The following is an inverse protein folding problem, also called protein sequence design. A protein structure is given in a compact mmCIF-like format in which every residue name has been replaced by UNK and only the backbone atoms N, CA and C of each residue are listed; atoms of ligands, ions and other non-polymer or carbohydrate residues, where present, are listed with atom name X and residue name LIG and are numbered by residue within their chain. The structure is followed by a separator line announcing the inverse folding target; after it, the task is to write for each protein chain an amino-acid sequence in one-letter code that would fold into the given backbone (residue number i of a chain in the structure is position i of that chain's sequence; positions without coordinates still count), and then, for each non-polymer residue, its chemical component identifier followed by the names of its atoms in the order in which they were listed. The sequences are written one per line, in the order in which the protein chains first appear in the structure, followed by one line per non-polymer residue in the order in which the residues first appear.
data_IF_677597305507
#
_entry.id   IF_677597305507
#
_cell.length_a   1.000
_cell.length_b   1.000
_cell.length_c   1.000
_cell.angle_alpha   90.00
_cell.angle_beta   90.00
_cell.angle_gamma   90.00
#
_symmetry.space_group_name_H-M   'P 1'
#
loop_
_entity.id
_entity.type
_entity.pdbx_description
1 polymer ?
#
# COMPACT_ATOMS: atom_id res chain seq x y z
N UNK A 1 -12.10 -23.73 19.38
CA UNK A 1 -11.47 -22.53 19.21
C UNK A 1 -12.80 -21.53 18.96
N UNK A 2 -12.54 -20.38 19.50
CA UNK A 2 -13.51 -19.27 20.01
C UNK A 2 -13.30 -18.60 18.49
N UNK A 3 -14.31 -17.81 17.59
CA UNK A 3 -13.85 -17.23 16.20
C UNK A 3 -13.41 -15.79 16.74
N UNK A 4 -12.26 -15.31 16.04
CA UNK A 4 -12.15 -14.09 16.34
C UNK A 4 -12.11 -13.31 14.95
N UNK A 5 -12.88 -12.43 14.89
CA UNK A 5 -13.23 -11.20 13.28
C UNK A 5 -12.11 -10.28 13.86
N UNK A 6 -11.45 -10.54 12.55
CA UNK A 6 -10.49 -9.27 12.05
C UNK A 6 -10.54 -8.76 11.08
N UNK A 7 -11.16 -7.54 11.01
CA UNK A 7 -11.40 -6.81 9.69
C UNK A 7 -10.61 -5.71 9.70
N UNK A 8 -9.82 -5.66 8.35
CA UNK A 8 -9.17 -4.29 7.90
C UNK A 8 -10.69 -3.16 6.78
N UNK A 9 -11.08 -2.08 7.92
CA UNK A 9 -12.17 -1.17 7.29
C UNK A 9 -11.97 -0.61 6.65
N UNK A 10 -13.23 -0.68 5.50
CA UNK A 10 -13.49 -0.26 4.02
C UNK A 10 -13.31 1.48 3.97
N UNK A 11 -13.64 1.82 2.93
CA UNK A 11 -14.15 3.36 2.95
C UNK A 11 -15.38 3.56 2.21
N UNK A 12 -15.72 5.02 2.56
CA UNK A 12 -17.54 5.22 2.09
C UNK A 12 -16.94 6.25 0.94
N UNK A 13 -16.02 6.84 1.20
CA UNK A 13 -15.41 7.43 0.30
C UNK A 13 -14.02 7.36 -0.52
N UNK A 14 -14.13 6.94 -1.44
CA UNK A 14 -12.98 6.58 -1.96
C UNK A 14 -12.11 6.97 -2.77
N UNK A 15 -10.68 7.13 -2.46
CA UNK A 15 -9.69 7.74 -2.72
C UNK A 15 -9.81 7.66 -4.58
N UNK A 16 -9.59 6.60 -5.01
CA UNK A 16 -9.80 6.29 -6.08
C UNK A 16 -11.72 6.17 -6.74
N UNK A 17 -11.55 6.61 -8.33
CA UNK A 17 -12.95 6.47 -8.59
C UNK A 17 -13.33 4.68 -8.71
N UNK A 18 -14.58 5.07 -8.17
CA UNK A 18 -15.10 3.49 -8.33
C UNK A 18 -15.62 2.65 -9.42
N UNK A 19 -14.25 2.35 -9.61
CA UNK A 19 -14.38 1.40 -11.50
C UNK A 19 -14.26 0.20 -10.98
N UNK A 20 -14.55 -0.66 -12.11
CA UNK A 20 -14.64 -2.44 -12.13
C UNK A 20 -13.07 -2.64 -11.94
N UNK A 21 -11.90 -2.01 -13.03
CA UNK A 21 -10.98 -2.18 -12.79
C UNK A 21 -10.15 -2.17 -11.14
N UNK A 22 -10.73 -0.91 -10.69
CA UNK A 22 -10.33 -0.35 -8.81
C UNK A 22 -10.64 -1.53 -8.04
N UNK A 23 -11.99 -1.74 -7.97
CA UNK A 23 -12.37 -3.32 -7.72
C UNK A 23 -11.56 -4.26 -7.79
N UNK A 24 -10.99 -3.97 -8.66
CA UNK A 24 -10.17 -5.68 -8.91
C UNK A 24 -8.63 -5.69 -8.04
N UNK A 25 -8.42 -4.89 -7.26
CA UNK A 25 -7.23 -4.40 -6.33
C UNK A 25 -7.47 -5.22 -4.63
N UNK A 26 -6.72 -5.94 -4.75
CA UNK A 26 -6.62 -6.61 -3.36
C UNK A 26 -5.14 -6.31 -2.65
N UNK A 27 -5.26 -5.42 -1.90
CA UNK A 27 -4.22 -4.76 -0.84
C UNK A 27 -4.46 -5.53 0.47
N UNK A 28 -3.23 -6.29 0.53
CA UNK A 28 -3.15 -7.01 2.15
C UNK A 28 -3.24 -5.62 2.81
N UNK A 29 -3.75 -5.77 4.29
CA UNK A 29 -3.27 -5.44 5.87
C UNK A 29 -2.55 -6.40 6.23
N UNK A 30 -0.98 -6.31 5.76
CA UNK A 30 -0.06 -7.21 6.41
C UNK A 30 0.21 -6.86 7.88
N UNK A 31 -0.51 -5.66 8.39
CA UNK A 31 -0.19 -5.38 9.67
C UNK A 31 -1.66 -6.61 10.56
N UNK A 32 -2.49 -6.48 10.41
CA UNK A 32 -3.93 -7.18 10.69
C UNK A 32 -3.87 -9.02 10.60
N UNK A 33 -3.29 -8.99 9.26
CA UNK A 33 -2.69 -10.81 9.25
C UNK A 33 -1.63 -10.94 9.87
N UNK A 34 -0.56 -10.20 10.49
CA UNK A 34 0.35 -10.64 11.68
C UNK A 34 -0.30 -11.07 13.05
N UNK A 35 -1.24 -9.73 13.16
CA UNK A 35 -2.16 -9.98 14.54
C UNK A 35 -2.73 -11.11 14.26
N UNK A 36 -3.30 -11.63 13.27
CA UNK A 36 -4.30 -12.79 13.38
C UNK A 36 -3.16 -13.72 13.90
N UNK A 37 -2.07 -14.12 12.87
CA UNK A 37 -1.37 -15.01 13.16
C UNK A 37 -0.74 -15.03 14.08
N UNK A 38 -0.47 -13.95 15.50
CA UNK A 38 0.01 -14.44 16.57
C UNK A 38 -1.24 -14.67 17.77
N UNK A 39 -2.55 -14.48 17.00
CA UNK A 39 -3.96 -14.94 17.49
C UNK A 39 -3.80 -16.56 17.43
N UNK A 40 -4.22 -17.00 15.75
CA UNK A 40 -3.71 -18.47 15.73
C UNK A 40 -2.48 -19.53 16.46
N UNK A 41 -1.75 -18.30 16.88
CA UNK A 41 -0.49 -19.56 17.73
C UNK A 41 -0.78 -19.34 19.60
N UNK A 42 -1.18 -18.70 19.91
CA UNK A 42 -2.20 -18.79 21.48
C UNK A 42 -3.15 -19.06 21.40
N UNK A 43 -3.80 -20.09 20.44
CA UNK A 43 -5.28 -21.18 20.35
C UNK A 43 -6.28 -20.30 19.96
N UNK A 44 -6.26 -19.02 19.39
CA UNK A 44 -7.71 -18.38 18.75
C UNK A 44 -7.89 -19.28 17.52
N UNK A 45 -8.99 -18.95 17.09
CA UNK A 45 -9.62 -19.15 15.73
C UNK A 45 -9.42 -17.50 15.08
N UNK A 46 -9.05 -17.09 14.57
CA UNK A 46 -8.76 -15.87 13.67
C UNK A 46 -8.92 -15.80 12.57
N UNK A 47 -10.17 -15.36 11.93
CA UNK A 47 -10.51 -14.88 10.22
C UNK A 47 -10.16 -13.32 9.98
N UNK A 48 -9.17 -13.16 8.91
CA UNK A 48 -9.00 -11.80 8.78
C UNK A 48 -9.93 -11.39 7.26
N UNK A 49 -10.91 -10.81 7.50
CA UNK A 49 -11.84 -9.66 6.38
C UNK A 49 -11.10 -8.59 5.67
N UNK A 50 -11.42 -8.26 4.66
CA UNK A 50 -11.51 -6.96 3.63
C UNK A 50 -12.26 -6.29 3.98
N UNK A 51 -12.55 -4.98 4.19
CA UNK A 51 -13.98 -3.94 3.67
C UNK A 51 -13.40 -3.20 2.75
N UNK A 52 -12.50 -3.42 2.15
CA UNK A 52 -12.24 -2.09 1.11
C UNK A 52 -13.26 -1.62 -0.32
N UNK A 53 -14.02 -2.61 -0.39
CA UNK A 53 -14.92 -2.52 -1.27
C UNK A 53 -16.62 -2.82 -1.04
N UNK A 54 -16.95 -3.66 0.40
CA UNK A 54 -17.95 -3.66 0.90
C UNK A 54 -18.61 -2.75 1.97
N UNK A 55 -19.90 -2.39 1.68
CA UNK A 55 -20.39 -1.83 2.72
C UNK A 55 -20.17 -2.64 4.03
N UNK A 56 -20.64 -1.52 4.92
CA UNK A 56 -20.66 -2.28 6.28
C UNK A 56 -21.25 -3.25 6.85
N UNK A 57 -23.18 -2.90 6.07
CA UNK A 57 -23.56 -4.16 6.40
C UNK A 57 -23.38 -5.29 5.77
N UNK A 58 -22.56 -5.34 4.51
CA UNK A 58 -22.59 -6.68 3.64
C UNK A 58 -21.34 -7.51 4.39
N UNK A 59 -20.49 -6.89 5.06
CA UNK A 59 -19.24 -7.23 5.61
C UNK A 59 -19.52 -7.79 7.38
N UNK A 60 -21.01 -7.01 7.76
CA UNK A 60 -21.45 -7.80 9.15
C UNK A 60 -21.85 -8.62 8.51
N UNK A 61 -23.07 -9.25 7.43
CA UNK A 61 -23.19 -10.57 7.14
C UNK A 61 -22.48 -11.63 6.73
N UNK A 62 -21.33 -10.80 6.48
CA UNK A 62 -20.31 -11.96 6.03
C UNK A 62 -19.19 -12.73 7.52
N UNK A 63 -19.41 -11.93 8.75
CA UNK A 63 -18.45 -12.22 9.46
C UNK A 63 -19.98 -12.83 10.71
N UNK A 64 -20.97 -12.95 10.04
CA UNK A 64 -22.07 -13.83 11.07
C UNK A 64 -22.12 -14.99 9.93
N UNK A 65 -21.92 -15.24 8.73
CA UNK A 65 -22.08 -16.44 7.91
C UNK A 65 -20.03 -17.46 8.37
N UNK A 66 -19.52 -16.44 8.66
CA UNK A 66 -17.74 -17.18 9.26
C UNK A 66 -18.12 -17.13 10.40
N UNK A 67 -19.21 -17.07 11.45
CA UNK A 67 -19.12 -18.11 12.97
C UNK A 67 -18.75 -16.24 13.74
N UNK A 68 -19.27 -15.26 13.41
CA UNK A 68 -18.87 -13.85 14.54
C UNK A 68 -19.23 -14.60 16.06
N UNK A 69 -18.46 -14.93 16.64
CA UNK A 69 -18.64 -15.42 18.32
C UNK A 69 -19.13 -13.78 19.06
N UNK A 70 -20.36 -13.50 19.50
CA UNK A 70 -20.77 -12.52 20.38
C UNK A 70 -19.79 -12.28 21.45
N UNK A 71 -19.05 -13.40 22.08
CA UNK A 71 -18.33 -13.13 23.32
C UNK A 71 -17.25 -12.30 22.95
N UNK A 72 -16.49 -12.32 22.19
CA UNK A 72 -15.50 -12.07 21.36
C UNK A 72 -15.60 -10.52 21.03
N UNK A 73 -14.29 -9.67 21.38
CA UNK A 73 -14.28 -8.64 20.64
C UNK A 73 -14.17 -8.85 19.13
N UNK A 74 -14.60 -7.76 18.43
CA UNK A 74 -14.27 -7.95 16.82
C UNK A 74 -13.40 -6.49 16.67
N UNK A 75 -11.76 -7.14 16.35
CA UNK A 75 -11.06 -6.39 16.00
C UNK A 75 -10.94 -5.85 14.38
N UNK A 76 -10.58 -4.25 14.52
CA UNK A 76 -10.67 -3.60 13.72
C UNK A 76 -9.29 -3.14 13.12
N UNK A 77 -8.60 -2.94 12.16
CA UNK A 77 -7.73 -2.22 11.74
C UNK A 77 -8.37 -0.57 10.83
N UNK A 78 -7.80 0.07 10.66
CA UNK A 78 -7.91 1.71 10.18
C UNK A 78 -6.47 1.47 9.27
N UNK A 79 -6.94 1.48 8.09
CA UNK A 79 -6.09 1.31 6.83
C UNK A 79 -5.40 3.16 6.63
N UNK A 80 -6.39 3.82 6.97
CA UNK A 80 -6.43 5.14 6.61
C UNK A 80 -7.27 6.07 7.15
N UNK A 81 -7.25 7.52 7.10
CA UNK A 81 -8.17 8.22 7.76
C UNK A 81 -9.93 7.96 7.22
N UNK A 82 -9.69 7.63 5.72
CA UNK A 82 -10.66 7.22 4.93
C UNK A 82 -11.61 6.26 5.74
N UNK A 83 -11.07 5.80 6.37
CA UNK A 83 -11.49 4.08 7.28
C UNK A 83 -12.01 4.61 8.38
N UNK A 84 -12.60 5.80 9.03
CA UNK A 84 -12.99 5.73 10.31
C UNK A 84 -14.45 6.23 9.96
N UNK A 85 -14.89 6.29 9.13
CA UNK A 85 -16.58 6.85 8.64
C UNK A 85 -17.27 5.74 8.29
N UNK A 86 -16.46 4.30 7.87
CA UNK A 86 -16.63 3.21 7.57
C UNK A 86 -16.82 2.58 8.70
N UNK A 87 -15.73 2.63 9.69
CA UNK A 87 -15.51 1.95 10.81
C UNK A 87 -16.62 2.40 11.91
N UNK A 88 -16.92 3.47 11.83
CA UNK A 88 -17.99 4.10 12.72
C UNK A 88 -19.21 3.68 12.05
N UNK A 89 -19.81 3.37 11.21
CA UNK A 89 -21.22 2.84 10.71
C UNK A 89 -20.86 1.74 11.00
N UNK A 90 -19.91 0.51 10.71
CA UNK A 90 -19.93 -0.57 10.71
C UNK A 90 -20.50 -0.73 12.35
N UNK A 91 -19.70 -0.16 13.39
CA UNK A 91 -19.87 -0.50 14.73
C UNK A 91 -21.24 -0.03 14.85
N UNK A 92 -22.06 0.66 14.76
CA UNK A 92 -23.23 1.22 15.15
C UNK A 92 -24.27 0.35 14.15
N UNK A 93 -24.25 0.22 13.15
CA UNK A 93 -24.98 -1.51 12.61
C UNK A 93 -24.64 -2.76 13.55
N UNK A 94 -23.64 -2.79 13.76
CA UNK A 94 -23.58 -3.99 14.05
C UNK A 94 -23.62 -3.89 15.85
N UNK A 95 -23.91 -2.95 16.56
CA UNK A 95 -24.58 -2.86 17.90
C UNK A 95 -25.99 -2.69 17.88
N UNK A 96 -26.42 -2.00 16.52
CA UNK A 96 -27.89 -2.53 16.42
C UNK A 96 -28.76 -3.81 16.45
N UNK A 97 -27.66 -4.36 15.92
CA UNK A 97 -27.90 -6.23 15.91
C UNK A 97 -27.77 -6.98 17.27
N UNK A 98 -26.82 -6.30 17.48
CA UNK A 98 -25.30 -7.01 18.99
C UNK A 98 -25.11 -6.00 20.13
N UNK A 99 -26.46 -6.00 20.83
CA UNK A 99 -25.73 -4.37 21.92
C UNK A 99 -24.40 -4.66 22.94
N UNK A 100 -24.16 -5.63 22.77
CA UNK A 100 -23.40 -6.72 23.72
C UNK A 100 -21.93 -6.66 23.26
N UNK A 101 -21.68 -6.74 21.81
CA UNK A 101 -20.77 -7.13 20.52
C UNK A 101 -19.70 -5.35 21.21
N UNK A 102 -18.67 -6.36 21.47
CA UNK A 102 -17.35 -5.28 21.79
C UNK A 102 -16.41 -4.90 20.30
N UNK A 103 -15.91 -3.93 20.53
CA UNK A 103 -14.27 -3.68 19.57
C UNK A 103 -13.53 -2.74 19.90
N UNK A 104 -12.40 -3.36 19.10
CA UNK A 104 -10.92 -3.10 19.39
C UNK A 104 -10.73 -2.85 18.39
N UNK A 105 -10.21 -1.44 18.39
CA UNK A 105 -9.78 -0.23 16.80
C UNK A 105 -8.16 -0.29 17.09
N UNK A 106 -7.96 -0.33 16.16
CA UNK A 106 -6.11 -0.32 15.48
C UNK A 106 -5.97 0.30 14.58
N UNK A 107 -4.62 -0.28 13.98
CA UNK A 107 -4.07 0.13 12.60
C UNK A 107 -3.23 1.09 12.80
N UNK A 108 -2.55 1.34 11.19
CA UNK A 108 -1.38 2.74 11.07
C UNK A 108 -1.78 3.83 11.51
N UNK A 109 -2.83 4.50 11.24
CA UNK A 109 -3.60 5.40 11.26
C UNK A 109 -3.94 5.83 12.62
N UNK A 110 -4.13 4.76 13.37
CA UNK A 110 -3.98 5.13 15.02
C UNK A 110 -2.78 6.07 15.48
N UNK A 111 -2.04 6.90 14.83
CA UNK A 111 -0.60 7.37 15.84
C UNK A 111 -1.17 8.10 16.58
N UNK A 112 0.08 8.27 17.40
CA UNK A 112 0.34 9.70 18.27
C UNK A 112 0.03 9.08 19.67
N UNK A 113 0.15 9.84 20.40
CA UNK A 113 0.35 10.15 21.95
C UNK A 113 -0.80 9.96 22.25
N UNK A 114 -2.08 9.96 21.75
CA UNK A 114 -3.53 9.94 22.58
C UNK A 114 -4.47 9.20 21.74
N UNK A 115 -4.70 7.78 21.93
CA UNK A 115 -5.96 7.42 21.71
C UNK A 115 -7.53 7.51 22.14
N UNK A 116 -7.36 8.31 22.62
CA UNK A 116 -8.78 9.04 22.91
C UNK A 116 -9.20 10.09 22.05
N UNK A 117 -8.02 10.36 21.27
CA UNK A 117 -8.64 11.47 20.29
C UNK A 117 -9.58 10.44 19.34
N UNK A 118 -8.71 9.58 18.76
CA UNK A 118 -9.75 8.45 17.54
C UNK A 118 -11.04 8.34 18.63
N UNK A 119 -10.80 7.45 19.96
CA UNK A 119 -11.91 7.14 20.84
C UNK A 119 -13.19 8.30 20.63
N UNK A 120 -12.95 9.35 20.57
CA UNK A 120 -13.58 10.11 20.35
C UNK A 120 -14.62 10.68 19.21
N UNK A 121 -13.88 9.85 17.73
CA UNK A 121 -14.55 9.80 16.40
C UNK A 121 -15.34 8.51 16.28
N UNK A 122 -14.70 7.83 17.23
CA UNK A 122 -15.36 6.38 17.13
C UNK A 122 -15.45 5.85 18.72
N UNK A 123 -17.07 6.69 19.33
CA UNK A 123 -17.38 6.35 20.56
C UNK A 123 -18.12 5.23 20.83
N UNK A 124 -17.97 3.80 19.94
CA UNK A 124 -18.66 2.85 19.91
C UNK A 124 -17.13 1.62 20.39
N UNK A 125 -15.93 2.23 19.81
CA UNK A 125 -15.11 1.38 20.60
C UNK A 125 -14.91 1.19 21.68
N UNK A 126 -15.00 0.32 22.98
CA UNK A 126 -14.24 -0.44 23.65
C UNK A 126 -12.90 -0.54 24.17
N UNK A 127 -11.95 -0.17 23.00
CA UNK A 127 -10.98 -0.13 22.95
C UNK A 127 -9.81 0.54 21.69
N UNK A 128 -8.89 1.61 21.95
CA UNK A 128 -7.95 2.17 20.66
C UNK A 128 -6.70 1.76 21.15
N UNK A 129 -5.67 1.25 20.21
CA UNK A 129 -4.64 0.65 20.49
C UNK A 129 -4.07 1.34 19.46
N UNK A 130 -2.83 2.40 19.84
CA UNK A 130 -1.74 2.89 18.86
C UNK A 130 -0.48 1.84 19.22
N UNK A 131 0.84 1.63 18.44
CA UNK A 131 1.49 1.45 17.70
C UNK A 131 1.44 -0.04 17.59
N UNK A 132 2.09 -0.99 18.52
CA UNK A 132 2.48 -2.82 18.29
C UNK A 132 1.65 -2.99 19.59
N UNK A 133 0.82 -3.67 18.71
CA UNK A 133 -0.61 -4.61 19.21
C UNK A 133 -0.23 -5.96 20.32
N UNK A 134 0.37 -6.78 19.10
CA UNK A 134 0.42 -7.65 19.41
C UNK A 134 -0.12 -8.77 20.66
N UNK A 135 0.61 -8.32 21.93
CA UNK A 135 0.42 -8.61 23.03
C UNK A 135 -0.68 -8.07 23.97
N UNK A 136 -0.96 -6.90 23.81
CA UNK A 136 -2.10 -6.34 24.18
C UNK A 136 -3.25 -7.05 23.70
N UNK A 137 -3.22 -7.42 22.25
CA UNK A 137 -4.50 -8.33 21.94
C UNK A 137 -4.86 -9.30 22.48
N UNK A 138 -3.40 -10.38 22.71
CA UNK A 138 -3.82 -11.51 23.15
C UNK A 138 -4.34 -11.28 24.41
N UNK A 139 -3.84 -10.52 25.24
CA UNK A 139 -4.36 -10.61 26.85
C UNK A 139 -5.81 -9.87 26.80
N UNK A 140 -6.26 -8.63 26.46
CA UNK A 140 -7.55 -8.39 25.60
C UNK A 140 -8.58 -9.82 25.80
N UNK A 141 -8.25 -10.93 24.42
CA UNK A 141 -8.95 -11.79 24.47
C UNK A 141 -8.32 -12.60 25.33
N UNK A 142 -7.94 -12.78 26.80
CA UNK A 142 -7.92 -13.52 27.63
C UNK A 142 -7.14 -14.74 27.34
N UNK A 143 -5.95 -14.41 26.75
CA UNK A 143 -4.87 -15.43 26.50
C UNK A 143 -4.13 -15.11 27.45
N UNK A 144 -3.16 -16.48 28.14
CA UNK A 144 -1.87 -15.79 28.80
C UNK A 144 -0.25 -16.41 28.48
N UNK A 145 0.41 -15.30 28.28
CA UNK A 145 1.77 -15.33 27.74
C UNK A 145 2.15 -17.10 28.08
N UNK A 146 2.63 -16.96 26.96
CA UNK A 146 3.87 -18.16 27.08
C UNK A 146 4.82 -18.35 27.59
N UNK A 147 5.17 -19.48 28.63
CA UNK A 147 6.19 -19.32 29.96
C UNK A 147 7.87 -18.69 29.34
N UNK A 148 7.72 -18.99 27.34
CA UNK A 148 9.05 -18.43 27.17
C UNK A 148 9.42 -16.94 26.94
N UNK A 149 8.53 -16.23 26.80
CA UNK A 149 8.48 -14.57 27.50
C UNK A 149 8.68 -14.17 25.74
N UNK A 150 8.23 -14.83 24.68
CA UNK A 150 8.83 -14.15 23.53
C UNK A 150 7.77 -13.62 22.56
N UNK A 151 8.42 -12.20 22.69
CA UNK A 151 7.97 -11.02 21.51
C UNK A 151 8.23 -11.62 19.85
N UNK A 152 7.05 -12.15 19.65
CA UNK A 152 6.65 -12.43 18.47
C UNK A 152 6.38 -10.54 17.83
N UNK A 153 7.49 -10.38 17.49
CA UNK A 153 7.14 -8.86 17.11
C UNK A 153 8.41 -7.76 17.35
N UNK A 154 9.98 -8.30 17.89
CA UNK A 154 11.06 -7.42 18.01
C UNK A 154 11.41 -8.07 15.97
N UNK A 155 12.18 -7.06 15.82
CA UNK A 155 12.76 -7.23 14.54
C UNK A 155 14.35 -8.31 14.27
N UNK A 156 14.26 -8.33 15.68
CA UNK A 156 15.40 -9.62 15.63
C UNK A 156 15.37 -10.82 16.15
N UNK A 157 14.11 -11.23 16.42
CA UNK A 157 14.09 -12.76 17.15
C UNK A 157 12.61 -13.51 17.16
N UNK A 158 12.61 -14.07 15.92
CA UNK A 158 12.06 -15.46 15.27
C UNK A 158 10.82 -15.27 13.54
N UNK A 159 10.51 -16.23 13.03
CA UNK A 159 9.66 -15.83 11.59
C UNK A 159 8.53 -15.21 12.19
N UNK A 160 8.52 -14.18 11.29
CA UNK A 160 7.21 -13.10 11.17
C UNK A 160 6.35 -14.16 10.10
N UNK A 161 6.75 -15.37 10.24
CA UNK A 161 5.85 -15.83 8.54
C UNK A 161 4.11 -16.02 9.24
N UNK A 162 3.70 -15.03 7.97
CA UNK A 162 2.39 -14.72 7.87
C UNK A 162 1.71 -16.17 8.06
N UNK A 163 0.10 -16.59 8.25
CA UNK A 163 -0.40 -17.71 7.99
C UNK A 163 -1.49 -17.00 6.99
N UNK A 164 -1.91 -17.30 5.52
CA UNK A 164 -2.54 -17.17 4.66
C UNK A 164 -3.34 -17.08 4.91
N UNK A 165 -3.98 -18.94 5.64
CA UNK A 165 -5.01 -19.70 5.55
C UNK A 165 -6.28 -18.84 6.45
N UNK A 166 -5.56 -17.78 7.39
CA UNK A 166 -6.51 -17.11 8.13
C UNK A 166 -7.04 -15.66 7.54
N UNK A 167 -6.60 -15.65 6.13
CA UNK A 167 -7.30 -14.46 4.75
C UNK A 167 -8.49 -15.21 4.50
N UNK A 168 -9.75 -14.37 4.42
CA UNK A 168 -10.68 -14.90 3.96
C UNK A 168 -10.52 -14.57 2.28
N UNK A 169 -10.79 -15.84 1.27
CA UNK A 169 -10.49 -15.71 -0.26
C UNK A 169 -8.57 -15.29 -0.69
N UNK A 170 -8.03 -16.19 0.42
CA UNK A 170 -6.86 -15.99 0.35
C UNK A 170 -6.18 -16.05 -0.79
N UNK A 171 -6.86 -16.90 -1.75
CA UNK A 171 -6.30 -17.60 -3.23
C UNK A 171 -6.30 -16.32 -4.40
N UNK A 172 -7.13 -14.90 -3.75
CA UNK A 172 -7.14 -13.62 -4.35
C UNK A 172 -5.62 -12.75 -4.03
N UNK A 173 -5.08 -13.06 -2.78
CA UNK A 173 -3.81 -11.78 -2.82
C UNK A 173 -3.10 -12.65 -2.87
N UNK A 174 -2.21 -11.49 -3.33
CA UNK A 174 -0.54 -11.84 -3.43
C UNK A 174 0.00 -11.40 -2.00
N UNK A 175 1.00 -12.71 -1.87
CA UNK A 175 1.83 -12.36 -0.52
C UNK A 175 2.93 -11.26 -0.75
N UNK A 176 2.79 -11.04 0.61
CA UNK A 176 3.65 -9.45 0.84
C UNK A 176 4.82 -10.67 2.18
N UNK A 177 6.10 -10.05 1.77
CA UNK A 177 7.14 -10.48 3.00
C UNK A 177 7.74 -9.34 3.34
N UNK A 178 7.52 -8.81 4.53
CA UNK A 178 8.76 -7.78 5.05
C UNK A 178 10.11 -8.06 5.13
N UNK A 179 10.72 -7.62 4.55
CA UNK A 179 12.29 -7.38 4.85
C UNK A 179 12.48 -6.72 5.66
N UNK A 180 12.41 -4.99 5.50
CA UNK A 180 12.67 -4.35 6.55
C UNK A 180 11.62 -3.27 6.92
N UNK A 181 12.29 -2.60 7.71
CA UNK A 181 11.17 -1.73 8.36
C UNK A 181 11.90 0.03 8.19
N UNK A 182 11.11 1.01 8.36
CA UNK A 182 12.12 2.26 8.91
C UNK A 182 12.51 2.84 7.33
N UNK A 183 12.68 3.85 7.27
CA UNK A 183 13.64 4.77 5.89
C UNK A 183 14.72 6.01 7.05
N UNK A 184 14.19 6.83 7.70
CA UNK A 184 15.00 7.99 8.50
C UNK A 184 15.65 8.55 7.52
N UNK A 185 15.14 8.69 6.26
CA UNK A 185 15.58 9.60 5.24
C UNK A 185 15.24 11.39 5.12
N UNK A 186 14.00 11.53 6.10
CA UNK A 186 13.96 12.78 5.93
C UNK A 186 13.04 13.80 5.39
N UNK A 187 12.59 12.74 4.30
CA UNK A 187 11.64 13.61 3.11
C UNK A 187 10.04 14.87 3.77
N UNK A 188 10.43 15.71 3.49
CA UNK A 188 8.88 16.27 4.05
C UNK A 188 7.64 15.80 4.18
N UNK A 189 7.60 15.21 2.63
CA UNK A 189 5.95 14.51 2.61
C UNK A 189 6.08 13.21 3.25
N UNK A 190 6.45 12.58 4.19
CA UNK A 190 6.80 11.48 4.04
C UNK A 190 6.32 11.23 5.63
N UNK A 191 5.44 10.18 6.13
CA UNK A 191 4.77 10.01 7.55
C UNK A 191 6.22 8.86 8.18
N UNK A 192 7.10 8.74 7.63
CA UNK A 192 7.98 7.41 8.55
C UNK A 192 9.30 8.41 8.36
N UNK A 193 9.22 9.67 8.06
CA UNK A 193 10.42 10.55 8.12
C UNK A 193 11.54 10.68 9.10
N UNK A 194 10.79 9.87 10.00
CA UNK A 194 11.38 10.13 11.90
C UNK A 194 12.08 8.39 12.18
N UNK A 195 10.84 7.45 11.12
CA UNK A 195 11.31 6.06 11.42
C UNK A 195 13.07 5.82 11.24
N UNK A 196 13.65 5.02 12.17
CA UNK A 196 14.91 5.00 11.92
C UNK A 196 15.17 3.52 10.84
N UNK A 197 15.81 3.22 10.00
CA UNK A 197 15.98 2.42 8.93
C UNK A 197 16.49 1.22 9.87
N UNK A 198 15.97 0.05 9.75
CA UNK A 198 15.91 -1.20 9.98
C UNK A 198 17.06 -2.33 9.09
N UNK A 199 17.93 -2.92 9.72
CA UNK A 199 18.60 -3.83 8.27
C UNK A 199 17.91 -4.79 7.54
N UNK A 200 17.87 -5.31 6.51
CA UNK A 200 17.62 -5.84 6.18
C UNK A 200 17.29 -7.34 6.84
N UNK A 201 16.57 -8.19 7.00
CA UNK A 201 16.45 -9.61 7.04
C UNK A 201 17.60 -10.58 6.91
N UNK A 202 18.24 -11.02 7.56
CA UNK A 202 19.19 -12.04 6.93
C UNK A 202 18.54 -12.70 5.28
N UNK A 203 19.10 -12.88 4.47
CA UNK A 203 18.60 -13.75 3.21
C UNK A 203 17.86 -14.79 3.09
N UNK A 204 18.60 -15.85 4.26
CA UNK A 204 18.75 -17.08 4.60
C UNK A 204 16.65 -17.09 5.25
N UNK A 205 16.90 -16.21 6.14
CA UNK A 205 15.20 -16.29 7.08
C UNK A 205 14.59 -15.51 6.00
N UNK A 206 14.70 -14.43 5.09
CA UNK A 206 13.87 -14.29 4.18
C UNK A 206 12.82 -15.43 3.12
N UNK A 207 14.09 -16.56 2.68
CA UNK A 207 13.61 -17.26 2.38
C UNK A 207 13.30 -18.71 2.72
N UNK A 208 13.54 -18.68 3.70
CA UNK A 208 13.09 -19.70 4.85
C UNK A 208 11.22 -19.02 4.77
N UNK A 209 10.85 -17.92 4.99
CA UNK A 209 9.40 -17.01 5.38
C UNK A 209 9.08 -17.12 3.81
N UNK A 210 9.99 -17.65 3.04
CA UNK A 210 8.96 -17.43 1.53
C UNK A 210 8.47 -18.83 1.47
N UNK A 211 9.69 -19.62 1.56
CA UNK A 211 8.91 -21.24 1.52
C UNK A 211 7.93 -21.41 2.51
N UNK A 212 8.07 -21.10 3.29
CA UNK A 212 6.97 -21.32 4.22
C UNK A 212 5.58 -21.33 3.79
N UNK A 213 5.82 -19.44 3.33
CA UNK A 213 4.63 -18.89 2.63
C UNK A 213 3.98 -19.72 1.76
N UNK A 214 4.89 -19.88 0.36
CA UNK A 214 4.62 -19.68 -0.88
C UNK A 214 3.77 -21.27 -0.90
N UNK A 215 5.00 -22.54 -0.50
CA UNK A 215 4.76 -24.16 -0.05
C UNK A 215 3.53 -24.52 0.79
N UNK A 216 3.73 -24.17 1.74
CA UNK A 216 2.73 -24.31 2.94
C UNK A 216 1.28 -24.11 2.96
N UNK A 217 1.15 -22.89 2.23
CA UNK A 217 -0.31 -22.09 1.77
C UNK A 217 -0.76 -22.37 0.23
N UNK A 218 0.20 -23.24 -0.21
CA UNK A 218 0.09 -23.50 -2.03
C UNK A 218 -0.03 -22.03 -2.75
N UNK A 219 0.97 -21.30 -2.27
CA UNK A 219 0.87 -19.93 -3.42
C UNK A 219 2.36 -19.78 -4.34
N UNK A 220 2.94 -21.08 -4.57
CA UNK A 220 4.23 -20.93 -6.00
C UNK A 220 3.81 -20.26 -6.96
N UNK A 221 2.73 -20.17 -7.48
CA UNK A 221 2.76 -19.02 -8.82
C UNK A 221 2.31 -17.57 -8.40
N UNK A 222 2.79 -17.61 -7.22
CA UNK A 222 2.39 -15.65 -6.58
C UNK A 222 3.68 -15.27 -7.04
N UNK A 223 3.75 -13.54 -6.92
CA UNK A 223 4.51 -13.22 -7.55
C UNK A 223 4.90 -12.18 -6.20
N UNK A 224 5.71 -12.42 -5.25
CA UNK A 224 5.42 -12.08 -3.74
C UNK A 224 6.08 -10.66 -3.63
N UNK A 225 5.71 -9.66 -3.14
CA UNK A 225 5.94 -8.55 -2.77
C UNK A 225 6.91 -8.22 -1.17
N UNK A 226 8.58 -7.58 -1.44
CA UNK A 226 9.03 -7.61 -0.61
C UNK A 226 8.69 -6.13 -0.33
N UNK A 227 8.23 -5.90 1.24
CA UNK A 227 7.74 -4.83 1.90
C UNK A 227 8.75 -4.36 2.90
N UNK A 228 9.23 -2.97 1.97
CA UNK A 228 10.16 -2.78 2.70
C UNK A 228 10.26 -0.83 2.23
N UNK A 229 9.99 0.08 3.30
CA UNK A 229 9.60 1.62 3.14
C UNK A 229 10.99 2.03 2.68
N UNK A 230 12.25 0.97 2.55
CA UNK A 230 13.23 1.55 1.83
C UNK A 230 14.26 -0.09 1.55
N UNK A 231 14.48 -0.24 0.61
CA UNK A 231 15.01 -1.78 0.27
C UNK A 231 16.26 -1.18 -0.27
N UNK A 232 17.43 -1.67 0.43
CA UNK A 232 19.18 -1.34 0.89
C UNK A 232 19.93 -2.56 0.48
N UNK A 233 19.41 -3.20 -0.53
CA UNK A 233 20.56 -4.38 -0.52
C UNK A 233 22.10 -4.15 -0.60
N UNK A 234 22.98 -4.65 0.11
CA UNK A 234 24.24 -4.74 -0.05
C UNK A 234 24.49 -6.12 -1.22
N UNK A 235 25.64 -6.14 -1.51
CA UNK A 235 26.46 -7.07 -2.50
C UNK A 235 26.63 -8.28 -1.58
N UNK A 236 26.78 -8.46 -0.58
CA UNK A 236 26.50 -9.72 0.12
C UNK A 236 24.97 -10.41 0.59
N UNK A 237 24.34 -9.06 1.04
CA UNK A 237 22.74 -9.98 1.06
C UNK A 237 22.22 -10.40 -0.43
N UNK A 238 22.96 -9.73 -1.53
CA UNK A 238 22.61 -10.47 -2.85
C UNK A 238 22.75 -11.81 -3.15
N UNK A 239 23.83 -11.78 -2.69
CA UNK A 239 24.52 -12.99 -2.49
C UNK A 239 24.64 -14.28 -2.21
N UNK A 240 23.86 -13.88 -0.73
CA UNK A 240 23.92 -14.78 0.20
C UNK A 240 21.81 -14.96 -0.14
N UNK A 241 21.00 -14.59 -0.53
CA UNK A 241 20.11 -14.63 -1.24
C UNK A 241 19.82 -15.52 -2.73
N UNK A 242 20.78 -15.42 -3.02
CA UNK A 242 20.90 -16.17 -4.58
C UNK A 242 21.39 -17.19 -4.30
N UNK A 243 22.16 -17.88 -2.69
CA UNK A 243 22.49 -19.26 -2.45
C UNK A 243 21.36 -19.87 -1.59
N UNK A 244 20.80 -19.28 -0.87
CA UNK A 244 19.83 -19.02 -0.39
C UNK A 244 18.56 -19.89 -1.12
N UNK A 245 18.11 -19.12 -1.87
CA UNK A 245 17.15 -19.77 -3.22
C UNK A 245 17.16 -20.63 -3.81
N UNK A 246 18.63 -20.63 -3.96
CA UNK A 246 19.19 -22.03 -4.67
C UNK A 246 19.25 -23.42 -4.29
N UNK A 247 19.52 -23.11 -3.07
CA UNK A 247 19.30 -24.53 -1.42
C UNK A 247 18.11 -24.76 -1.37
N UNK A 248 17.16 -24.02 -1.26
CA UNK A 248 15.65 -23.91 -1.05
C UNK A 248 15.03 -24.52 -2.32
N UNK A 249 15.84 -24.39 -3.56
CA UNK A 249 14.63 -24.97 -4.87
C UNK A 249 13.97 -23.70 -5.62
N UNK A 250 13.77 -22.99 -4.92
CA UNK A 250 13.00 -22.00 -4.89
C UNK A 250 13.53 -20.61 -6.13
N UNK A 251 12.94 -20.97 -7.38
CA UNK A 251 12.44 -20.26 -7.90
C UNK A 251 11.23 -19.11 -8.13
N UNK A 252 11.44 -17.66 -8.20
CA UNK A 252 10.95 -16.38 -7.89
C UNK A 252 10.92 -15.72 -9.11
N UNK A 253 10.04 -14.99 -8.67
CA UNK A 253 9.73 -13.57 -9.85
C UNK A 253 8.77 -12.93 -8.74
N UNK A 254 9.39 -11.80 -8.30
CA UNK A 254 9.16 -11.12 -7.03
C UNK A 254 9.36 -9.12 -7.36
N UNK A 255 9.03 -8.22 -6.66
CA UNK A 255 8.45 -7.15 -6.91
C UNK A 255 9.25 -6.50 -5.45
N UNK A 256 10.01 -5.33 -5.25
CA UNK A 256 9.89 -4.11 -4.13
C UNK A 256 9.92 -2.69 -4.81
N UNK A 257 9.82 -1.98 -3.24
CA UNK A 257 10.17 -0.55 -4.02
C UNK A 257 11.62 0.22 -3.25
N UNK A 258 11.71 1.23 -3.97
CA UNK A 258 12.93 1.65 -3.38
C UNK A 258 13.08 3.43 -3.95
N UNK A 259 14.18 3.53 -3.05
CA UNK A 259 14.71 5.10 -3.23
C UNK A 259 15.84 5.49 -4.15
N UNK A 260 16.11 6.08 -5.62
CA UNK A 260 16.66 6.53 -6.44
C UNK A 260 18.43 6.22 -6.03
N UNK A 261 18.97 6.74 -4.87
CA UNK A 261 19.94 6.82 -3.86
C UNK A 261 20.46 6.03 -3.15
N UNK A 262 20.18 4.43 -2.81
CA UNK A 262 19.58 3.82 -1.96
C UNK A 262 20.25 1.89 -2.65
N UNK A 263 19.18 2.03 -3.68
CA UNK A 263 20.00 1.06 -4.86
C UNK A 263 20.64 1.33 -5.55
N UNK A 264 21.92 0.23 -5.85
CA UNK A 264 22.97 0.47 -6.85
C UNK A 264 22.95 0.01 -7.84
N UNK A 265 22.92 0.77 -8.91
CA UNK A 265 22.66 -0.02 -10.07
C UNK A 265 23.40 -1.30 -10.63
N UNK A 266 24.89 -1.25 -9.81
CA UNK A 266 25.51 -2.14 -9.95
C UNK A 266 25.40 -4.03 -9.53
N UNK A 267 23.86 -3.37 -8.51
CA UNK A 267 23.88 -5.09 -7.99
C UNK A 267 22.01 -5.33 -9.43
N UNK A 268 21.85 -4.57 -10.17
CA UNK A 268 20.85 -4.93 -11.50
C UNK A 268 20.93 -5.90 -11.38
N UNK A 269 21.87 -7.23 -12.03
CA UNK A 269 21.99 -8.20 -13.08
C UNK A 269 21.74 -9.09 -11.71
N UNK A 270 22.27 -8.72 -10.85
CA UNK A 270 22.30 -9.65 -9.36
C UNK A 270 20.98 -10.03 -8.99
N UNK A 271 20.59 -8.97 -8.74
CA UNK A 271 18.74 -8.77 -8.45
C UNK A 271 18.28 -9.22 -9.71
N UNK A 272 18.28 -9.16 -10.62
CA UNK A 272 17.27 -9.67 -11.85
C UNK A 272 17.37 -11.40 -11.61
N UNK A 273 18.70 -11.61 -11.76
CA UNK A 273 19.02 -13.01 -11.53
C UNK A 273 18.48 -13.75 -10.33
N UNK A 274 18.51 -13.36 -9.00
CA UNK A 274 17.38 -13.63 -7.85
C UNK A 274 15.39 -13.50 -7.98
N UNK A 275 14.85 -12.62 -9.49
CA UNK A 275 14.48 -13.40 -9.70
C UNK A 275 13.35 -11.51 -9.57
N UNK A 276 13.77 -10.23 -9.04
CA UNK A 276 13.90 -9.13 -9.34
C UNK A 276 12.67 -8.62 -10.49
N UNK A 277 11.73 -8.24 -10.88
CA UNK A 277 11.24 -8.12 -12.33
C UNK A 277 10.37 -6.96 -12.01
N UNK A 278 9.72 -6.62 -11.01
CA UNK A 278 9.27 -4.80 -10.92
C UNK A 278 9.95 -4.31 -9.97
N UNK A 279 10.12 -3.14 -10.27
CA UNK A 279 10.71 -2.14 -9.29
C UNK A 279 10.10 -0.89 -9.17
N UNK A 280 9.33 -0.46 -8.29
CA UNK A 280 8.68 0.94 -7.84
C UNK A 280 10.03 2.08 -7.23
N UNK A 281 9.97 2.97 -8.06
CA UNK A 281 11.25 3.67 -7.83
C UNK A 281 10.86 5.34 -7.28
N UNK A 282 10.86 5.72 -6.02
CA UNK A 282 10.06 7.07 -5.65
C UNK A 282 11.25 7.92 -6.21
N UNK A 283 11.09 8.38 -7.14
CA UNK A 283 11.60 9.47 -8.26
C UNK A 283 11.39 11.27 -7.38
N UNK A 284 9.89 10.98 -7.02
CA UNK A 284 9.43 12.19 -6.83
C UNK A 284 8.81 13.44 -7.43
N UNK A 285 10.47 13.85 -8.25
CA UNK A 285 10.20 15.37 -9.20
C UNK A 285 11.82 15.14 -9.88
N UNK A 286 12.14 15.60 -11.35
CA UNK A 286 12.94 15.67 -11.87
C UNK A 286 13.13 17.40 -11.77
N UNK A 287 12.31 18.47 -10.99
CA UNK A 287 13.38 19.91 -10.89
C UNK A 287 14.10 19.53 -9.62
N UNK A 288 14.91 20.14 -9.62
CA UNK A 288 15.84 20.35 -8.25
C UNK A 288 15.26 20.99 -7.53
N UNK A 289 14.91 22.37 -7.75
CA UNK A 289 14.17 22.86 -6.75
C UNK A 289 12.86 22.65 -5.93
N UNK A 290 12.28 21.41 -6.84
CA UNK A 290 11.37 20.39 -6.09
C UNK A 290 12.06 19.41 -5.25
N UNK A 291 12.94 18.69 -5.71
CA UNK A 291 13.72 17.94 -4.95
C UNK A 291 14.14 18.58 -3.38
N UNK A 292 14.48 19.48 -3.59
CA UNK A 292 15.12 20.59 -2.23
C UNK A 292 13.91 20.94 -1.37
N UNK A 293 12.82 20.94 -2.19
CA UNK A 293 11.76 21.30 -1.18
C UNK A 293 10.86 20.32 -0.51
N UNK A 294 11.28 19.14 -1.26
CA UNK A 294 10.62 17.70 -0.61
C UNK A 294 11.76 16.81 0.34
N UNK A 295 12.79 18.10 0.40
CA UNK A 295 14.03 17.34 1.34
C UNK A 295 14.48 15.96 0.82
N UNK A 296 14.49 15.79 -0.72
CA UNK A 296 14.13 14.11 -1.22
C UNK A 296 16.04 13.86 -1.32
N UNK A 297 16.49 15.15 -1.61
CA UNK A 297 18.10 15.03 -1.84
C UNK A 297 18.55 16.74 -1.38
N UNK A 298 19.93 16.44 -0.39
CA UNK A 298 20.56 17.73 -0.41
C UNK A 298 21.57 18.18 -1.67
N UNK A 299 21.43 16.97 -2.65
CA UNK A 299 22.37 16.99 -3.87
C UNK A 299 21.54 16.45 -5.14
N UNK A 300 20.68 17.48 -5.63
CA UNK A 300 19.91 17.02 -6.56
C UNK A 300 19.98 16.10 -7.60
N UNK A 301 21.36 17.15 -8.74
CA UNK A 301 21.36 16.82 -9.25
C UNK A 301 22.93 15.20 -9.30
N UNK A 302 23.45 15.32 -8.19
CA UNK A 302 23.41 14.01 -8.28
C UNK A 302 22.73 12.53 -8.10
N UNK A 303 21.51 13.24 -6.98
CA UNK A 303 20.21 12.11 -7.49
C UNK A 303 19.87 11.74 -8.86
N UNK A 304 19.66 12.76 -9.87
CA UNK A 304 19.08 12.89 -10.88
C UNK A 304 19.90 11.82 -12.07
N UNK A 305 21.35 12.10 -11.44
CA UNK A 305 22.53 11.45 -12.87
C UNK A 305 22.66 10.12 -11.73
N UNK A 306 22.42 9.21 -10.58
CA UNK A 306 21.87 8.10 -10.06
C UNK A 306 20.67 7.43 -10.71
N UNK A 307 19.77 8.26 -10.71
CA UNK A 307 18.76 7.58 -11.07
C UNK A 307 18.07 6.97 -12.49
N UNK A 308 19.51 8.36 -13.86
CA UNK A 308 19.92 7.92 -14.77
C UNK A 308 20.53 6.65 -15.34
N UNK A 309 21.23 6.44 -14.37
CA UNK A 309 22.12 5.29 -14.12
C UNK A 309 21.93 3.97 -13.80
N UNK A 310 20.44 4.00 -12.56
CA UNK A 310 19.93 2.87 -12.40
C UNK A 310 18.69 2.57 -13.26
N UNK A 311 17.83 3.47 -13.94
CA UNK A 311 17.14 3.14 -15.03
C UNK A 311 17.20 2.32 -16.21
N UNK A 312 18.54 2.67 -16.50
CA UNK A 312 19.34 2.11 -17.42
C UNK A 312 20.34 1.07 -16.93
N UNK A 313 20.30 0.47 -15.53
CA UNK A 313 20.88 -0.81 -15.53
C UNK A 313 19.83 -1.54 -15.39
N UNK A 314 18.06 -0.97 -14.65
CA UNK A 314 17.25 -1.77 -14.70
C UNK A 314 16.70 -2.39 -16.19
N UNK A 315 16.94 -1.38 -17.10
CA UNK A 315 16.38 -1.99 -18.62
C UNK A 315 16.88 -2.69 -19.42
N UNK A 316 18.76 -2.40 -18.85
CA UNK A 316 20.01 -3.61 -19.71
C UNK A 316 19.22 -5.05 -18.79
N UNK A 317 18.84 -5.63 -18.14
CA UNK A 317 18.51 -6.06 -16.75
C UNK A 317 17.18 -6.73 -17.13
N UNK A 318 16.02 -6.67 -17.75
CA UNK A 318 14.69 -6.68 -18.02
C UNK A 318 13.88 -6.61 -16.70
N UNK A 319 14.21 -5.61 -15.86
CA UNK A 319 13.68 -5.12 -14.70
C UNK A 319 12.87 -3.86 -15.23
N UNK A 320 11.34 -4.39 -14.76
CA UNK A 320 10.43 -3.53 -15.18
C UNK A 320 10.12 -2.78 -14.10
N UNK A 321 10.48 -0.94 -13.90
CA UNK A 321 10.32 -0.02 -13.78
C UNK A 321 9.21 0.90 -13.54
N UNK A 322 8.21 1.19 -12.55
CA UNK A 322 7.31 2.49 -12.34
C UNK A 322 8.08 3.27 -11.67
N UNK A 323 8.07 4.43 -12.57
CA UNK A 323 8.78 5.49 -11.68
C UNK A 323 7.35 6.38 -10.95
N UNK A 324 7.70 6.70 -9.55
CA UNK A 324 6.54 7.09 -8.85
C UNK A 324 7.09 8.24 -8.69
N UNK A 325 5.68 9.68 -8.61
CA UNK A 325 6.57 11.28 -8.72
C UNK A 325 5.25 11.70 -7.90
N UNK A 326 5.73 12.60 -7.19
CA UNK A 326 4.90 13.42 -6.34
C UNK A 326 4.62 15.06 -6.64
N UNK A 327 3.74 15.57 -7.23
CA UNK A 327 3.59 16.93 -7.45
C UNK A 327 3.40 17.32 -5.86
N UNK A 328 4.36 18.54 -5.64
CA UNK A 328 4.31 19.28 -4.07
C UNK A 328 3.93 20.58 -4.32
N UNK A 329 4.24 21.11 -2.96
CA UNK A 329 3.82 22.34 -2.83
C UNK A 329 5.00 23.48 -3.35
N UNK A 330 4.84 24.85 -4.11
CA UNK A 330 5.30 25.40 -5.11
C UNK A 330 5.42 24.84 -6.15
N UNK A 331 4.72 23.69 -7.09
CA UNK A 331 4.93 23.35 -8.19
C UNK A 331 4.61 24.58 -9.19
N UNK A 332 5.04 24.11 -10.32
CA UNK A 332 5.12 25.42 -11.17
C UNK A 332 4.97 24.85 -12.52
N UNK A 333 4.47 25.42 -13.43
CA UNK A 333 4.92 25.02 -15.25
C UNK A 333 6.36 24.76 -15.26
N UNK A 334 6.82 25.48 -15.09
CA UNK A 334 8.30 25.05 -14.84
C UNK A 334 9.26 24.42 -14.73
N UNK A 335 8.97 23.96 -13.31
CA UNK A 335 9.27 22.47 -12.62
C UNK A 335 8.67 21.44 -13.07
N UNK A 336 7.27 21.17 -13.27
CA UNK A 336 6.99 20.61 -13.69
C UNK A 336 7.52 20.05 -15.45
N UNK A 337 8.05 20.77 -16.52
CA UNK A 337 8.22 21.06 -17.55
C UNK A 337 9.79 20.35 -17.37
N UNK A 338 10.72 20.80 -16.22
CA UNK A 338 11.64 19.97 -16.04
C UNK A 338 11.73 18.56 -15.99
N UNK A 339 10.42 18.23 -15.26
CA UNK A 339 10.53 16.85 -14.65
C UNK A 339 9.83 16.23 -16.34
N UNK A 340 8.80 16.38 -16.81
CA UNK A 340 8.95 15.89 -18.09
C UNK A 340 9.97 15.61 -19.03
N UNK A 341 10.47 16.47 -19.43
CA UNK A 341 11.51 16.48 -20.06
C UNK A 341 12.65 15.72 -19.67
N UNK A 342 13.44 15.52 -18.35
CA UNK A 342 13.57 14.45 -17.90
C UNK A 342 13.12 13.16 -18.64
N UNK A 343 12.04 12.66 -17.92
CA UNK A 343 11.21 11.43 -18.11
C UNK A 343 11.31 11.59 -19.55
N UNK A 344 11.05 12.48 -20.85
CA UNK A 344 10.96 12.15 -21.67
C UNK A 344 12.58 11.39 -22.41
N UNK A 345 13.49 12.04 -22.24
CA UNK A 345 15.04 11.12 -22.69
C UNK A 345 14.92 10.02 -21.73
N UNK A 346 14.48 9.68 -21.27
CA UNK A 346 14.04 7.99 -20.83
C UNK A 346 13.39 7.13 -20.40
N UNK A 347 12.51 7.91 -21.77
CA UNK A 347 10.91 7.01 -21.61
C UNK A 347 10.91 5.66 -22.09
N UNK A 348 12.18 5.22 -22.78
CA UNK A 348 12.29 3.31 -23.17
C UNK A 348 12.74 2.83 -21.71
N UNK A 349 13.08 3.60 -20.52
CA UNK A 349 14.18 2.80 -19.90
C UNK A 349 13.06 2.66 -18.39
N UNK A 350 11.76 3.10 -18.50
CA UNK A 350 10.89 2.44 -17.49
C UNK A 350 9.30 2.25 -18.59
N UNK A 351 8.57 1.48 -17.40
CA UNK A 351 7.72 0.87 -17.89
C UNK A 351 5.91 2.02 -17.72
N UNK A 352 6.36 2.48 -16.61
CA UNK A 352 5.11 3.63 -16.34
C UNK A 352 5.56 4.69 -15.46
N UNK A 353 4.70 5.44 -15.30
CA UNK A 353 4.62 6.64 -14.10
C UNK A 353 3.10 6.81 -13.58
N UNK A 354 3.49 6.62 -11.82
CA UNK A 354 2.39 6.76 -11.03
C UNK A 354 2.80 8.45 -10.83
N UNK A 355 1.63 9.31 -10.81
CA UNK A 355 2.19 10.56 -9.98
C UNK A 355 0.74 11.00 -9.45
N UNK A 356 0.47 11.41 -8.41
CA UNK A 356 -0.21 12.70 -7.76
C UNK A 356 -0.26 13.77 -7.04
N UNK A 357 -0.74 14.60 -6.69
CA UNK A 357 -0.93 15.55 -5.62
C UNK A 357 -0.29 15.19 -4.22
N UNK A 358 0.45 16.05 -3.39
CA UNK A 358 0.45 15.99 -2.02
C UNK A 358 -0.63 15.98 -1.51
N UNK A 359 -0.62 14.70 -0.55
CA UNK A 359 -1.82 14.83 0.33
C UNK A 359 -1.41 15.09 1.86
N UNK A 360 -2.16 15.85 2.76
CA UNK A 360 -0.94 15.92 4.05
C UNK A 360 -2.56 15.89 4.94
N UNK A 361 -1.97 14.24 5.71
CA UNK A 361 -2.98 13.77 6.66
C UNK A 361 -2.21 13.74 7.88
N UNK A 362 -3.10 13.66 9.03
CA UNK A 362 -2.70 13.74 9.96
C UNK A 362 -4.03 14.31 11.06
N UNK A 363 -3.40 14.35 12.21
CA UNK A 363 -3.89 15.09 13.47
C UNK A 363 -4.31 16.59 13.31
N UNK A 364 -5.61 17.26 13.49
CA UNK A 364 -5.64 19.07 13.19
C UNK A 364 -4.47 19.60 13.37
N UNK A 365 -3.80 19.77 14.65
CA UNK A 365 -2.74 20.37 14.94
C UNK A 365 -1.14 20.09 14.66
N UNK A 366 -1.26 19.41 14.61
CA UNK A 366 -0.05 18.20 13.04
C UNK A 366 0.04 18.85 11.69
N UNK A 367 -1.37 18.47 11.24
CA UNK A 367 -1.81 18.86 10.07
C UNK A 367 -1.63 20.39 9.71
N UNK A 368 -1.83 21.34 10.69
CA UNK A 368 -1.71 22.58 10.77
C UNK A 368 -0.08 23.11 10.32
N UNK A 369 0.17 22.86 11.73
CA UNK A 369 2.10 23.02 11.48
C UNK A 369 2.70 22.76 9.95
N UNK A 370 1.89 21.54 9.48
CA UNK A 370 2.99 21.02 8.43
C UNK A 370 2.07 21.94 7.05
N UNK A 371 0.85 22.99 7.01
CA UNK A 371 0.25 23.12 6.17
C UNK A 371 0.91 24.48 6.54
N UNK A 372 1.50 25.29 7.65
CA UNK A 372 1.88 26.61 7.46
C UNK A 372 3.45 26.45 6.81
N UNK A 373 3.91 25.36 7.31
CA UNK A 373 5.37 25.06 6.64
C UNK A 373 5.16 25.30 4.76
N UNK A 374 4.08 24.15 4.51
CA UNK A 374 4.00 24.24 2.59
C UNK A 374 3.35 25.72 2.00
N UNK A 375 2.41 26.40 3.00
CA UNK A 375 2.23 27.77 2.68
C UNK A 375 3.33 28.33 2.34
N UNK A 376 4.52 28.57 2.70
CA UNK A 376 5.80 29.25 2.61
C UNK A 376 6.37 28.78 1.04
N UNK A 377 5.52 27.61 0.53
CA UNK A 377 6.47 27.46 -1.09
C UNK A 377 4.72 27.67 -1.82
N UNK A 378 3.48 28.67 -1.44
CA UNK A 378 2.52 29.59 -1.69
C UNK A 378 1.45 28.25 -2.30
N UNK A 379 1.23 26.88 -1.48
CA UNK A 379 0.54 26.17 -1.11
C UNK A 379 -0.58 26.42 -0.13
N UNK A 380 -2.09 26.21 -0.56
CA UNK A 380 -3.45 26.64 0.16
C UNK A 380 -3.82 25.20 0.56
N UNK A 381 -4.99 25.30 1.41
CA UNK A 381 -5.55 24.25 1.91
C UNK A 381 -6.93 24.53 0.63
N UNK A 382 -7.35 23.44 -0.26
CA UNK A 382 -8.45 23.75 -0.98
C UNK A 382 -9.46 23.11 -0.54
N UNK A 383 -9.64 21.20 0.01
CA UNK A 383 -10.43 21.34 0.85
C UNK A 383 -10.01 20.05 1.54
N UNK A 384 -11.12 19.71 2.17
CA UNK A 384 -10.80 17.91 3.25
C UNK A 384 -11.92 17.70 3.41
N UNK A 385 -11.62 16.33 2.35
CA UNK A 385 -12.75 15.10 1.80
C UNK A 385 -13.25 14.30 3.42
N UNK A 386 -12.73 14.05 3.95
CA UNK A 386 -12.71 13.40 5.74
C UNK A 386 -11.91 13.58 6.66
N UNK A 387 -11.98 13.72 8.10
CA UNK A 387 -11.07 13.70 9.06
C UNK A 387 -9.62 13.34 8.83
N UNK A 388 -8.42 14.62 8.83
CA UNK A 388 -7.32 13.16 8.51
C UNK A 388 -6.86 14.05 7.45
N UNK A 389 -7.46 14.12 6.75
CA UNK A 389 -6.96 14.29 5.08
C UNK A 389 -7.58 15.40 4.28
N UNK A 390 -6.41 16.21 4.24
CA UNK A 390 -6.13 17.44 3.26
C UNK A 390 -5.36 17.38 1.85
N UNK A 391 -6.29 18.40 1.23
CA UNK A 391 -6.15 18.33 -0.22
C UNK A 391 -5.40 19.98 -0.32
N UNK A 392 -4.23 19.98 -1.12
CA UNK A 392 -3.70 21.32 -1.17
C UNK A 392 -4.18 21.72 -2.43
N UNK A 393 -3.77 23.35 -2.78
CA UNK A 393 -3.72 23.99 -4.19
C UNK A 393 -2.35 24.00 -3.68
N UNK A 394 -1.40 23.46 -5.04
CA UNK A 394 0.13 23.30 -4.54
C UNK A 394 0.80 24.29 -4.86
N UNK A 395 0.41 25.50 -5.61
CA UNK A 395 0.68 26.96 -5.91
C UNK A 395 -0.59 27.83 -6.22
N UNK A 396 -0.51 29.00 -6.43
CA UNK A 396 -1.24 30.28 -7.01
C UNK A 396 -1.36 29.53 -8.85
N UNK A 397 -0.51 28.45 -8.99
CA UNK A 397 -0.40 28.15 -10.53
C UNK A 397 -1.29 26.75 -10.80
N UNK A 398 -0.92 25.85 -9.71
CA UNK A 398 -1.60 24.33 -9.42
C UNK A 398 -2.81 24.46 -8.61
N UNK A 399 -3.90 24.80 -8.73
CA UNK A 399 -4.48 23.87 -8.15
C UNK A 399 -4.99 22.48 -7.48
N UNK A 400 -5.51 22.17 -6.77
CA UNK A 400 -6.10 20.60 -6.96
C UNK A 400 -6.34 20.04 -7.63
N UNK A 401 -7.63 20.85 -8.61
CA UNK A 401 -8.05 20.23 -9.62
C UNK A 401 -6.74 20.16 -11.08
N UNK A 402 -6.30 21.33 -10.89
CA UNK A 402 -4.91 21.05 -12.23
C UNK A 402 -4.41 19.78 -11.95
N UNK A 403 -3.71 19.79 -10.67
CA UNK A 403 -3.16 18.97 -10.41
C UNK A 403 -3.61 17.38 -10.64
N UNK A 404 -4.55 17.34 -9.96
CA UNK A 404 -5.30 16.29 -10.49
C UNK A 404 -5.46 15.38 -12.02
N UNK A 405 -5.81 16.61 -12.81
CA UNK A 405 -5.86 16.52 -14.32
C UNK A 405 -4.60 16.39 -15.01
N UNK A 406 -3.63 17.25 -14.45
CA UNK A 406 -1.73 17.28 -15.38
C UNK A 406 -1.84 15.56 -14.49
N UNK A 407 -2.01 15.12 -13.43
CA UNK A 407 -1.39 14.08 -12.69
C UNK A 407 -1.48 12.89 -13.82
N UNK A 408 -2.96 13.03 -14.48
CA UNK A 408 -3.78 11.68 -15.24
C UNK A 408 -2.92 12.10 -16.81
N UNK A 409 -2.90 12.89 -17.19
CA UNK A 409 -1.81 13.21 -18.52
C UNK A 409 -0.74 12.74 -18.64
N UNK A 410 -0.05 13.37 -17.25
CA UNK A 410 1.76 12.50 -17.29
C UNK A 410 1.05 11.00 -17.36
N UNK A 411 0.21 10.22 -16.42
CA UNK A 411 0.52 8.89 -16.08
C UNK A 411 -0.29 8.41 -17.51
N UNK A 412 -1.04 9.20 -18.47
CA UNK A 412 -1.45 8.48 -19.42
C UNK A 412 -0.40 8.37 -20.36
N UNK A 413 0.39 9.48 -20.26
CA UNK A 413 1.73 9.50 -21.52
C UNK A 413 2.74 8.93 -21.62
N UNK A 414 3.01 8.41 -20.15
CA UNK A 414 4.06 7.23 -20.08
C UNK A 414 3.72 5.73 -19.71
N UNK A 415 2.22 5.52 -19.60
CA UNK A 415 1.71 4.16 -19.29
C UNK A 415 0.54 4.06 -20.42
N UNK A 416 0.65 2.89 -21.21
CA UNK A 416 -0.27 2.48 -21.33
C UNK A 416 -1.10 1.33 -20.81
N UNK A 417 -2.29 0.68 -21.92
CA UNK A 417 -3.51 -0.30 -20.40
C UNK A 417 -2.66 -1.52 -20.40
N UNK A 418 -1.40 -1.98 -21.59
CA UNK A 418 -0.42 -3.79 -21.29
C UNK A 418 0.17 -3.08 -19.87
N UNK A 419 1.16 -1.98 -19.87
CA UNK A 419 2.19 -1.68 -19.20
C UNK A 419 1.55 -1.43 -17.68
N UNK A 420 0.18 -0.84 -17.86
CA UNK A 420 -0.83 -0.55 -16.58
C UNK A 420 -1.11 -2.45 -15.93
N UNK A 421 -1.62 -3.23 -16.76
CA UNK A 421 -1.79 -4.03 -16.10
C UNK A 421 -0.98 -5.12 -15.92
N UNK A 422 0.11 -4.92 -16.81
CA UNK A 422 1.54 -5.85 -16.40
C UNK A 422 2.12 -5.28 -14.62
N UNK A 423 2.60 -4.19 -14.65
CA UNK A 423 2.64 -3.62 -13.86
C UNK A 423 1.66 -3.93 -12.19
N UNK A 424 0.40 -3.98 -12.06
CA UNK A 424 -0.74 -3.96 -11.35
C UNK A 424 -0.71 -5.74 -11.14
N UNK A 425 -0.91 -6.02 -12.29
CA UNK A 425 -0.88 -8.05 -11.95
C UNK A 425 0.16 -8.91 -11.39
N UNK A 426 1.10 -8.15 -11.13
CA UNK A 426 2.33 -8.41 -10.36
C UNK A 426 2.24 -8.17 -8.53
N UNK A 427 1.17 -7.72 -8.44
CA UNK A 427 0.84 -7.62 -6.99
C UNK A 427 -0.14 -6.79 -6.10
N UNK A 428 -0.64 -6.58 -7.25
CA UNK A 428 -2.47 -6.20 -6.75
C UNK A 428 -3.30 -6.09 -7.23
N UNK A 429 -3.64 -6.95 -8.62
CA UNK A 429 -4.92 -7.50 -8.99
C UNK A 429 -5.06 -8.98 -8.62
N UNK A 430 -6.68 -9.19 -8.28
CA UNK A 430 -6.70 -10.02 -7.68
C UNK A 430 -5.95 -11.56 -8.71
N UNK A 431 -5.33 -12.69 -7.93
CA UNK A 431 -4.72 -13.39 -9.02
C UNK A 431 -5.52 -14.42 -9.90
N UNK A 432 -7.09 -14.25 -9.64
CA UNK A 432 -7.60 -14.49 -10.65
C UNK A 432 -8.21 -13.47 -12.16
N UNK A 433 -7.98 -12.56 -11.91
CA UNK A 433 -8.09 -11.41 -12.86
C UNK A 433 -7.12 -11.69 -14.07
N UNK A 434 -7.45 -11.96 -15.06
CA UNK A 434 -6.78 -11.92 -16.61
C UNK A 434 -6.85 -10.71 -17.27
N UNK A 435 -6.01 -10.71 -18.71
CA UNK A 435 -6.06 -9.39 -18.96
C UNK A 435 -7.44 -9.55 -20.34
N UNK A 436 -7.85 -10.57 -20.58
CA UNK A 436 -9.50 -10.53 -20.89
C UNK A 436 -10.00 -9.79 -20.02
N UNK A 437 -10.32 -10.03 -18.87
CA UNK A 437 -10.93 -9.40 -18.11
C UNK A 437 -10.74 -8.06 -17.73
N UNK A 438 -9.71 -7.58 -17.71
CA UNK A 438 -9.06 -6.46 -17.83
C UNK A 438 -9.81 -5.32 -19.07
N UNK A 439 -9.63 -5.98 -20.03
CA UNK A 439 -10.00 -5.22 -21.29
C UNK A 439 -11.54 -5.30 -21.22
N UNK A 440 -12.09 -5.60 -20.47
CA UNK A 440 -13.75 -6.02 -20.48
C UNK A 440 -14.22 -4.91 -19.95
N UNK A 441 -13.22 -4.82 -18.66
CA UNK A 441 -13.52 -4.08 -17.37
C UNK A 441 -12.86 -2.02 -17.98
N UNK A 442 -12.15 -2.53 -18.81
CA UNK A 442 -11.54 -1.01 -19.26
C UNK A 442 -12.96 -0.50 -20.15
N UNK A 443 -13.70 -1.55 -21.22
CA UNK A 443 -14.47 -0.97 -22.26
C UNK A 443 -15.73 -0.42 -21.57
N UNK A 444 -15.91 -1.00 -20.44
CA UNK A 444 -17.42 -1.14 -19.60
C UNK A 444 -16.61 0.55 -18.37
N UNK A 445 -15.47 0.73 -18.45
CA UNK A 445 -15.15 1.87 -17.59
C UNK A 445 -15.57 3.42 -18.46
N UNK A 446 -16.50 4.09 -17.95
CA UNK A 446 -16.67 5.34 -18.10
C UNK A 446 -15.81 6.87 -17.69
N UNK A 447 -15.46 6.32 -16.92
CA UNK A 447 -14.32 7.76 -16.11
C UNK A 447 -13.35 7.53 -17.02
N UNK A 448 -12.42 9.08 -16.98
CA UNK A 448 -11.07 8.73 -17.30
C UNK A 448 -10.11 8.07 -16.70
N UNK A 449 -9.13 6.89 -17.18
CA UNK A 449 -8.49 6.22 -16.77
C UNK A 449 -6.86 7.16 -16.46
N UNK A 450 -6.07 6.41 -15.92
CA UNK A 450 -4.54 7.10 -15.74
C UNK A 450 -4.05 5.95 -16.60
N UNK A 451 -3.85 5.91 -17.76
CA UNK A 451 -3.29 4.76 -19.22
C UNK A 451 -3.71 5.22 -20.08
N UNK A 452 -3.00 5.54 -20.96
CA UNK A 452 -3.06 5.59 -22.32
C UNK A 452 -3.69 3.96 -23.01
N UNK A 453 -5.03 4.59 -23.70
CA UNK A 453 -6.29 3.38 -24.22
C UNK A 453 -5.86 3.34 -26.22
N UNK A 454 -5.64 4.48 -26.26
CA UNK A 454 -5.81 4.58 -27.78
C UNK A 454 -4.98 3.72 -28.94
N UNK A 455 -4.46 2.67 -28.43
CA UNK A 455 -3.85 1.40 -28.95
C UNK A 455 -4.61 0.15 -29.06
N UNK A 456 -5.69 0.13 -28.11
CA UNK A 456 -6.41 -0.72 -27.83
C UNK A 456 -7.40 -1.10 -28.81
N UNK A 457 -7.85 -2.53 -29.16
CA UNK A 457 -8.91 -2.91 -29.53
C UNK A 457 -9.59 -3.78 -28.16
N UNK A 458 -10.69 -2.47 -27.99
CA UNK A 458 -11.77 -3.09 -27.11
C UNK A 458 -12.77 -4.04 -27.41
N UNK A 459 -13.46 -5.01 -26.68
CA UNK A 459 -14.21 -5.56 -26.97
C UNK A 459 -15.90 -4.64 -27.25
N UNK A 460 -16.98 -4.82 -28.10
CA UNK A 460 -17.66 -4.27 -28.08
C UNK A 460 -18.52 -4.39 -27.00
N UNK A 461 -18.75 -3.11 -26.83
CA UNK A 461 -20.05 -2.20 -25.76
C UNK A 461 -21.09 -3.66 -25.55
N UNK A 462 -20.91 -5.07 -24.74
CA UNK A 462 -22.68 -5.17 -24.52
C UNK A 462 -23.83 -4.23 -24.25
N UNK A 463 -24.70 -3.96 -25.20
CA UNK A 463 -25.82 -2.95 -25.20
C UNK A 463 -26.54 -3.87 -23.44
N UNK A 464 -26.26 -2.64 -22.94
CA UNK A 464 -27.39 -2.74 -21.68
C UNK A 464 -28.78 -2.05 -22.09
N UNK A 465 -29.29 -3.28 -22.44
CA UNK A 465 -30.83 -2.93 -22.34
C UNK A 465 -31.48 -2.26 -20.92
N UNK A 466 -31.38 -1.08 -21.71
CA UNK A 466 -32.42 -0.08 -20.49
C UNK A 466 -33.65 -1.11 -20.51
N UNK A 467 -34.24 -1.14 -19.00
CA UNK A 467 -35.65 -1.72 -18.57
C UNK A 467 -36.36 -0.33 -18.80
N UNK A 468 -37.29 -0.70 -20.16
CA UNK A 468 -38.20 0.07 -20.39
C UNK A 468 -39.19 0.49 -19.39
N UNK A 469 -39.16 1.25 -18.95
CA UNK A 469 -40.48 2.14 -18.17
C UNK A 469 -41.45 1.74 -18.29
N UNK A 470 -42.13 0.70 -18.46
CA UNK A 470 -43.84 0.82 -18.94
C UNK A 470 -44.20 1.64 -17.79
N UNK A 471 -45.13 2.80 -18.29
CA UNK A 471 -46.08 3.72 -17.46
C UNK A 471 -47.12 2.72 -17.11
#
# INVERSE_FOLDING_TARGET
MSRVICISAGQLQVKKADTPINRRHQYLNYGLLSLATVLQRHGFDPVVLHGHFDRPESLLLKAENLGLDKSLPVLISLPSFYAVEWADLFMRQAKALYPSLRFIVGGRWVVGDNPERLKALLPLADRVIAGLAEWQIVELLGGTRNATGLLLGSPASQSSILDYRLLHQRELYQPSIEVSRGCGMGCSFCQERSERLQPLKPASQVVEELGATLLRDNLIEMTPYFEASMFVPTKGWVADFAEALSEAELELRWRSEGRVDNIRPELMADLAATGLTVLDLGLESASLQQLQRMQKSKKPQGYLDRASRLLEACAVNGIKVKVNLLMFAGETDDSLAETLNWLDARKDQFHGVSVGPVIVYGWPQESESYLNELSAFGASLSHSPCFGVNHLNLSPQMSHARALAVSREISQRYMDAEHYYQLKSFSYFARDYRYPDFLEDVANTSVPLSFDTSRLTLPAREGRHSPELTV
#
